data_IF_290887728329
#
_entry.id   IF_290887728329
#
_cell.length_a   1.000
_cell.length_b   1.000
_cell.length_c   1.000
_cell.angle_alpha   90.00
_cell.angle_beta   90.00
_cell.angle_gamma   90.00
#
_symmetry.space_group_name_H-M   'P 1'
#
loop_
_entity.id
_entity.type
_entity.pdbx_description
1 polymer ?
#
# COMPACT_ATOMS: atom_id res chain seq x y z
N UNK A 1 -21.56 -3.59 4.42
CA UNK A 1 -20.28 -2.95 4.89
C UNK A 1 -19.49 -2.86 4.02
N UNK A 2 -19.15 -1.47 3.26
CA UNK A 2 -18.91 -1.07 2.42
C UNK A 2 -17.18 -1.23 2.52
N UNK A 3 -16.38 -1.34 3.72
CA UNK A 3 -14.81 -1.48 4.12
C UNK A 3 -14.71 -2.90 4.17
N UNK A 4 -15.78 -4.21 4.23
CA UNK A 4 -15.68 -5.46 4.08
C UNK A 4 -15.45 -5.91 2.52
N UNK A 5 -16.47 -5.28 1.41
CA UNK A 5 -16.10 -5.40 0.18
C UNK A 5 -14.94 -5.33 -0.29
N UNK A 6 -13.92 -3.94 0.47
CA UNK A 6 -12.82 -3.71 0.03
C UNK A 6 -11.63 -4.29 0.21
N UNK A 7 -11.87 -4.84 1.60
CA UNK A 7 -11.17 -6.09 2.25
C UNK A 7 -10.80 -7.13 1.20
N UNK A 8 -12.22 -7.48 1.11
CA UNK A 8 -12.72 -9.02 -0.08
C UNK A 8 -11.94 -8.59 -1.48
N UNK A 9 -11.94 -7.23 -2.11
CA UNK A 9 -11.17 -7.23 -3.66
C UNK A 9 -9.45 -7.15 -3.51
N UNK A 10 -8.83 -6.29 -2.35
CA UNK A 10 -7.88 -6.56 -1.92
C UNK A 10 -7.25 -8.05 -1.73
N UNK A 11 -7.83 -8.83 -0.99
CA UNK A 11 -7.56 -10.32 -0.79
C UNK A 11 -7.69 -10.83 -1.68
N UNK A 12 -8.80 -11.02 -2.73
CA UNK A 12 -8.46 -11.73 -4.03
C UNK A 12 -7.37 -10.67 -5.14
N UNK A 13 -6.73 -9.81 -4.81
CA UNK A 13 -5.86 -9.18 -5.60
C UNK A 13 -4.26 -9.94 -5.00
N UNK A 14 -4.61 -10.32 -3.47
CA UNK A 14 -3.22 -10.62 -2.87
C UNK A 14 -2.97 -12.35 -2.70
N UNK A 15 -4.13 -12.87 -3.48
CA UNK A 15 -3.97 -14.35 -3.68
C UNK A 15 -3.19 -14.83 -4.22
N UNK A 16 -2.05 -15.82 -3.34
CA UNK A 16 -1.17 -16.67 -4.43
C UNK A 16 -1.88 -17.12 -5.64
N UNK A 17 -3.04 -17.84 -5.79
CA UNK A 17 -3.34 -18.80 -6.85
C UNK A 17 -4.23 -17.82 -8.30
N UNK A 18 -4.12 -16.46 -7.37
CA UNK A 18 -4.85 -15.57 -8.95
C UNK A 18 -4.08 -14.21 -8.91
N UNK A 19 -3.27 -13.89 -7.83
CA UNK A 19 -2.65 -13.00 -8.13
C UNK A 19 -1.66 -12.67 -8.96
N UNK A 20 -0.60 -11.71 -9.09
CA UNK A 20 -0.12 -11.77 -10.18
C UNK A 20 1.64 -12.03 -9.27
N UNK A 21 2.42 -13.06 -9.77
CA UNK A 21 3.41 -14.09 -9.75
C UNK A 21 4.07 -12.28 -9.07
N UNK A 22 4.82 -11.45 -9.61
CA UNK A 22 5.60 -10.79 -9.02
C UNK A 22 5.22 -10.07 -8.41
N UNK A 23 3.94 -9.74 -7.55
CA UNK A 23 3.57 -9.18 -6.12
C UNK A 23 3.18 -10.32 -4.91
N UNK A 24 3.41 -11.84 -5.76
CA UNK A 24 3.52 -12.59 -4.69
C UNK A 24 4.99 -12.88 -4.13
N UNK A 25 5.78 -12.53 -5.41
CA UNK A 25 7.46 -12.74 -5.21
C UNK A 25 7.92 -11.22 -4.13
N UNK A 26 7.34 -10.03 -4.36
CA UNK A 26 7.10 -9.04 -3.01
C UNK A 26 7.17 -9.45 -2.02
N UNK A 27 5.65 -9.97 -1.97
CA UNK A 27 5.42 -10.33 -0.72
C UNK A 27 6.33 -11.43 -0.08
N UNK A 28 6.87 -12.60 -0.46
CA UNK A 28 7.41 -13.07 0.32
C UNK A 28 8.67 -13.24 0.30
N UNK A 29 9.31 -12.02 -0.42
CA UNK A 29 10.27 -11.30 0.01
C UNK A 29 10.65 -9.89 1.50
N UNK A 30 9.24 -9.43 1.09
CA UNK A 30 9.01 -8.75 2.62
C UNK A 30 9.09 -9.81 4.01
N UNK A 31 8.60 -10.59 3.81
CA UNK A 31 7.97 -12.13 4.73
C UNK A 31 9.44 -12.12 5.17
N UNK A 32 10.39 -12.62 3.81
CA UNK A 32 11.86 -13.06 4.49
C UNK A 32 12.86 -12.04 4.66
N UNK A 33 12.95 -10.69 4.91
CA UNK A 33 13.46 -9.67 5.17
C UNK A 33 12.77 -9.21 6.15
N UNK A 34 11.87 -9.92 6.99
CA UNK A 34 11.32 -9.00 8.01
C UNK A 34 9.95 -7.55 8.34
N UNK A 35 10.33 -7.38 6.84
CA UNK A 35 9.72 -5.71 6.54
C UNK A 35 8.43 -5.92 6.69
N UNK A 36 8.20 -4.36 7.06
CA UNK A 36 6.74 -4.40 7.62
C UNK A 36 5.60 -3.38 6.06
N UNK A 37 6.62 -3.36 5.28
CA UNK A 37 5.90 -2.46 4.27
C UNK A 37 6.60 -3.33 2.73
N UNK A 38 5.13 -3.54 1.87
CA UNK A 38 5.39 -4.16 0.60
C UNK A 38 5.13 -2.78 -0.56
N UNK A 39 6.23 -2.49 -1.57
CA UNK A 39 5.46 -1.52 -2.73
C UNK A 39 4.92 -2.25 -3.51
N UNK A 40 3.90 -1.90 -3.98
CA UNK A 40 2.91 -2.75 -5.58
C UNK A 40 3.05 -1.92 -6.29
N UNK A 41 3.19 -1.87 -7.53
CA UNK A 41 3.24 -1.22 -8.53
C UNK A 41 1.89 -1.03 -9.30
N UNK A 42 1.79 -0.03 -9.44
CA UNK A 42 0.26 0.55 -9.69
C UNK A 42 0.07 0.31 -11.29
N UNK A 43 0.95 0.11 -12.11
CA UNK A 43 0.84 -0.77 -13.37
C UNK A 43 -0.10 -2.37 -13.30
N UNK A 44 0.33 -2.77 -12.36
CA UNK A 44 0.10 -4.01 -12.13
C UNK A 44 -1.51 -4.49 -11.83
N UNK A 45 -1.96 -3.16 -10.70
CA UNK A 45 -2.92 -3.24 -9.98
C UNK A 45 -3.87 -2.88 -10.94
N UNK A 46 -3.74 -1.76 -12.23
CA UNK A 46 -4.43 -1.10 -12.72
C UNK A 46 -4.76 -2.21 -13.85
N UNK A 47 -3.88 -3.31 -14.50
CA UNK A 47 -4.08 -4.45 -15.31
C UNK A 47 -5.05 -5.46 -13.98
N UNK A 48 -4.85 -5.56 -13.36
CA UNK A 48 -5.10 -6.40 -12.59
C UNK A 48 -7.17 -5.97 -12.65
N UNK A 49 -7.30 -4.49 -11.84
CA UNK A 49 -8.80 -4.16 -11.68
C UNK A 49 -8.53 -2.75 -11.93
N UNK A 50 -8.91 -1.75 -13.23
CA UNK A 50 -8.11 -0.66 -13.29
C UNK A 50 -9.36 0.33 -12.72
N UNK A 51 -10.34 -0.03 -12.03
CA UNK A 51 -11.46 0.50 -11.36
C UNK A 51 -10.85 1.09 -10.09
N UNK A 52 -10.55 -0.26 -9.41
CA UNK A 52 -9.95 -0.21 -8.03
C UNK A 52 -8.73 0.57 -8.04
N UNK A 53 -8.18 0.71 -8.98
CA UNK A 53 -6.90 1.56 -9.55
C UNK A 53 -6.97 3.12 -9.37
N UNK A 54 -8.27 3.30 -10.01
CA UNK A 54 -8.74 4.87 -10.08
C UNK A 54 -9.29 5.12 -8.58
N UNK A 55 -9.59 4.23 -8.41
CA UNK A 55 -10.31 4.59 -6.88
C UNK A 55 -9.56 4.62 -5.54
N UNK A 56 -8.08 4.33 -5.81
CA UNK A 56 -7.44 4.35 -4.54
C UNK A 56 -6.73 5.31 -4.80
N UNK A 57 -6.73 5.80 -6.48
CA UNK A 57 -5.76 7.26 -6.62
C UNK A 57 -6.74 8.22 -6.48
N UNK A 58 -8.04 8.39 -6.04
CA UNK A 58 -9.28 9.62 -5.79
C UNK A 58 -10.04 9.56 -4.62
N UNK A 59 -9.14 8.12 -3.64
CA UNK A 59 -9.46 8.11 -2.29
C UNK A 59 -9.06 7.47 -1.71
N UNK A 60 -7.33 7.35 -1.27
CA UNK A 60 -6.64 6.56 -0.64
C UNK A 60 -6.82 6.27 0.76
N UNK A 61 -7.43 7.32 1.27
CA UNK A 61 -8.14 7.13 2.19
C UNK A 61 -9.34 6.32 3.30
N UNK A 62 -10.09 5.73 2.20
CA UNK A 62 -10.79 5.17 2.73
C UNK A 62 -10.09 3.47 1.75
N UNK A 63 -9.26 3.51 1.29
CA UNK A 63 -9.13 2.03 0.63
C UNK A 63 -7.82 1.94 1.22
N UNK A 64 -6.75 2.70 1.78
CA UNK A 64 -5.34 2.24 2.36
C UNK A 64 -5.75 1.10 3.37
N UNK A 65 -6.49 1.87 4.68
CA UNK A 65 -7.45 0.75 5.74
C UNK A 65 -7.45 -0.40 5.62
N UNK A 66 -8.47 -0.58 4.76
CA UNK A 66 -8.81 -2.00 3.98
C UNK A 66 -8.40 -2.55 2.86
N UNK A 67 -6.63 -1.97 2.28
CA UNK A 67 -5.46 -3.07 2.14
C UNK A 67 -4.62 -3.26 2.89
N UNK A 68 -4.61 -2.57 4.35
CA UNK A 68 -3.33 -2.82 4.96
C UNK A 68 -4.10 -4.11 6.09
N UNK A 69 -5.39 -3.59 6.32
CA UNK A 69 -6.22 -4.73 6.74
C UNK A 69 -6.42 -6.48 6.02
N UNK A 70 -5.85 -5.83 4.50
CA UNK A 70 -6.08 -7.38 3.93
C UNK A 70 -4.53 -7.92 3.67
N UNK A 71 -3.87 -7.42 3.47
CA UNK A 71 -2.45 -7.76 3.42
C UNK A 71 -2.11 -8.07 4.93
N UNK A 72 -2.61 -7.65 6.07
CA UNK A 72 -1.80 -8.32 7.57
C UNK A 72 -2.75 -9.94 7.28
N UNK A 73 -4.23 -10.02 7.13
CA UNK A 73 -4.45 -11.28 6.75
C UNK A 73 -3.91 -12.28 6.00
N UNK A 74 -3.37 -11.87 4.65
CA UNK A 74 -2.37 -12.52 3.62
C UNK A 74 -1.44 -12.84 4.54
N UNK A 75 -0.29 -12.02 4.98
CA UNK A 75 0.52 -12.38 5.65
C UNK A 75 0.39 -13.60 7.24
N UNK A 76 -0.27 -13.65 7.55
CA UNK A 76 -0.88 -14.52 8.56
C UNK A 76 -1.29 -15.55 8.18
N UNK A 77 -2.03 -15.51 6.96
CA UNK A 77 -1.87 -16.97 6.42
C UNK A 77 -0.84 -18.00 5.77
N UNK A 78 0.11 -16.76 5.38
CA UNK A 78 1.38 -17.39 5.05
C UNK A 78 2.53 -17.81 6.04
N UNK A 79 2.54 -16.99 7.19
CA UNK A 79 3.41 -17.00 8.15
C UNK A 79 3.11 -16.94 9.26
N UNK A 80 2.49 -17.28 10.35
CA UNK A 80 1.75 -16.72 11.74
C UNK A 80 3.16 -16.60 12.19
N UNK A 81 3.92 -17.51 12.12
CA UNK A 81 4.64 -16.69 13.13
C UNK A 81 5.43 -15.13 12.89
N UNK A 82 5.35 -15.02 11.09
CA UNK A 82 5.95 -13.42 11.39
C UNK A 82 4.40 -12.29 12.02
N UNK A 83 3.63 -13.08 11.82
CA UNK A 83 2.57 -12.08 11.94
C UNK A 83 2.18 -12.21 13.64
N UNK A 84 2.38 -12.82 13.96
CA UNK A 84 2.68 -12.98 15.81
C UNK A 84 4.10 -12.35 16.48
N UNK A 85 5.30 -12.01 15.97
CA UNK A 85 6.52 -11.39 15.81
C UNK A 85 6.18 -9.78 16.03
N UNK A 86 5.41 -9.31 14.41
CA UNK A 86 4.74 -8.44 14.38
C UNK A 86 3.40 -7.33 15.61
N UNK A 87 2.76 -8.54 15.87
CA UNK A 87 1.82 -8.01 17.00
C UNK A 87 2.60 -8.21 18.34
N UNK A 88 3.47 -8.56 18.45
CA UNK A 88 4.12 -8.62 19.65
C UNK A 88 5.21 -7.23 19.63
N UNK A 89 5.87 -6.86 18.73
CA UNK A 89 6.36 -5.19 18.54
C UNK A 89 5.55 -4.09 18.22
N UNK A 90 4.34 -4.63 17.87
CA UNK A 90 3.31 -3.28 17.63
C UNK A 90 3.44 -2.88 16.60
N UNK A 91 4.45 -3.83 15.26
CA UNK A 91 4.42 -3.03 14.07
C UNK A 91 3.10 -3.50 12.85
N UNK A 92 2.84 -2.36 12.35
CA UNK A 92 1.42 -2.25 11.28
C UNK A 92 1.85 -2.82 9.91
N UNK A 93 1.35 -3.85 9.24
CA UNK A 93 1.50 -3.67 7.99
C UNK A 93 1.35 -2.58 6.93
N UNK A 94 1.86 -2.48 6.15
CA UNK A 94 1.47 -1.26 5.32
C UNK A 94 1.81 -1.30 3.98
N UNK A 95 0.84 -0.90 3.21
CA UNK A 95 1.26 -0.71 1.53
C UNK A 95 1.77 0.23 1.11
N UNK A 96 2.55 0.31 0.26
CA UNK A 96 3.40 1.10 -0.45
C UNK A 96 3.12 0.91 -2.16
N UNK A 97 3.10 2.21 -2.82
CA UNK A 97 2.66 2.18 -4.48
C UNK A 97 4.07 3.21 -4.67
N UNK A 98 4.47 2.34 -5.75
CA UNK A 98 5.19 2.76 -7.27
C UNK A 98 4.96 2.62 -8.54
N UNK A 99 5.64 3.14 -9.20
CA UNK A 99 5.54 2.71 -11.11
C UNK A 99 5.07 4.18 -11.24
N UNK A 100 4.12 3.54 -12.26
CA UNK A 100 3.72 5.12 -13.45
C UNK A 100 2.28 5.96 -12.78
N UNK A 101 2.03 7.11 -11.74
CA UNK A 101 0.59 7.35 -11.56
C UNK A 101 0.21 8.14 -12.79
N UNK A 102 0.72 8.05 -14.19
CA UNK A 102 0.13 8.92 -14.94
C UNK A 102 0.08 9.98 -14.59
N UNK A 103 -1.56 10.86 -14.94
CA UNK A 103 -1.80 12.19 -14.53
C UNK A 103 -1.46 12.48 -13.18
N UNK A 104 -1.49 11.67 -12.43
CA UNK A 104 -1.20 12.01 -10.83
C UNK A 104 0.04 12.00 -10.22
N UNK A 105 1.46 11.65 -11.30
CA UNK A 105 2.83 12.28 -11.28
C UNK A 105 2.86 13.70 -11.78
N UNK A 106 3.16 14.56 -10.28
CA UNK A 106 3.19 16.09 -10.72
C UNK A 106 4.35 16.94 -9.81
N UNK A 107 4.69 18.29 -9.96
CA UNK A 107 5.44 18.92 -9.47
C UNK A 107 5.84 19.31 -8.48
N UNK A 108 6.49 20.40 -7.19
CA UNK A 108 5.93 21.09 -6.44
C UNK A 108 5.21 21.87 -6.77
N UNK A 109 5.38 22.74 -7.98
CA UNK A 109 4.64 23.69 -9.08
C UNK A 109 3.33 23.53 -9.21
N UNK A 110 2.98 22.40 -9.41
CA UNK A 110 1.71 22.30 -9.82
C UNK A 110 0.68 21.15 -9.38
N UNK A 111 1.28 20.76 -8.47
CA UNK A 111 0.38 20.68 -6.68
C UNK A 111 -0.75 21.60 -6.53
N UNK A 112 -1.50 21.55 -6.84
CA UNK A 112 -3.01 22.75 -6.39
C UNK A 112 -3.76 21.79 -6.06
N UNK A 113 -5.27 22.47 -5.15
CA UNK A 113 -5.81 22.03 -4.53
C UNK A 113 -7.08 20.89 -5.30
N UNK A 114 -7.00 20.71 -6.14
CA UNK A 114 -7.71 19.82 -7.17
C UNK A 114 -6.99 18.32 -6.82
N UNK A 115 -5.82 18.29 -6.36
CA UNK A 115 -5.05 16.92 -5.39
C UNK A 115 -5.30 16.12 -4.10
N UNK A 116 -6.10 17.05 -3.38
CA UNK A 116 -6.85 17.46 -2.22
C UNK A 116 -7.51 15.68 -1.68
N UNK A 117 -6.72 15.19 -1.07
CA UNK A 117 -7.41 13.75 -0.75
C UNK A 117 -7.25 12.96 -1.60
N UNK A 118 -6.16 12.94 -2.87
CA UNK A 118 -5.81 12.06 -3.65
C UNK A 118 -4.41 11.60 -3.80
N UNK A 119 -3.85 10.01 -4.34
CA UNK A 119 -2.81 10.03 -4.09
C UNK A 119 -1.94 10.45 -5.19
N UNK A 120 -0.93 11.10 -5.03
CA UNK A 120 -0.16 11.85 -5.97
C UNK A 120 1.61 11.13 -5.89
N UNK A 121 1.99 11.26 -7.10
CA UNK A 121 3.44 11.26 -7.05
C UNK A 121 4.10 12.11 -7.18
N UNK A 122 5.17 12.84 -6.69
CA UNK A 122 5.66 14.22 -6.54
C UNK A 122 7.22 14.04 -6.53
N UNK A 123 7.68 14.49 -8.09
CA UNK A 123 9.29 14.68 -8.04
C UNK A 123 9.96 16.10 -7.45
N UNK A 124 11.11 15.87 -6.88
CA UNK A 124 11.65 16.96 -6.46
C UNK A 124 12.94 16.78 -5.95
N UNK A 125 13.32 17.70 -5.52
CA UNK A 125 15.08 17.61 -5.18
C UNK A 125 14.76 17.84 -3.26
N UNK A 126 15.33 17.60 -2.98
CA UNK A 126 15.15 17.36 -1.03
C UNK A 126 15.92 18.97 -0.49
N UNK A 127 15.77 19.58 -0.15
CA UNK A 127 16.53 20.61 0.43
C UNK A 127 17.00 20.46 1.63
N UNK A 128 15.89 20.40 2.32
CA UNK A 128 16.15 20.39 3.87
C UNK A 128 15.59 18.89 4.62
N UNK A 129 16.38 18.27 5.41
CA UNK A 129 15.86 17.05 6.34
C UNK A 129 15.22 17.83 7.63
N UNK A 130 14.31 17.16 8.44
CA UNK A 130 14.58 17.23 9.84
C UNK A 130 14.87 16.63 11.03
N UNK A 131 14.96 16.64 12.27
CA UNK A 131 15.61 15.69 12.87
C UNK A 131 14.31 14.79 13.25
N UNK A 132 14.78 13.58 13.22
CA UNK A 132 14.11 12.57 13.45
C UNK A 132 12.97 12.58 15.30
N UNK A 133 12.11 12.91 15.07
CA UNK A 133 11.08 13.34 16.65
C UNK A 133 10.69 11.69 16.89
N UNK A 134 10.12 10.98 17.74
CA UNK A 134 9.41 10.10 18.28
C UNK A 134 7.77 10.45 17.89
N UNK A 135 7.06 9.50 17.43
CA UNK A 135 5.30 9.86 17.58
C UNK A 135 5.01 8.84 18.40
N UNK A 136 4.39 8.89 19.37
CA UNK A 136 3.44 8.44 20.33
C UNK A 136 2.34 8.01 19.61
N UNK A 137 2.51 6.60 19.26
CA UNK A 137 0.96 5.99 18.84
C UNK A 137 0.68 5.37 19.88
N UNK A 138 -0.59 4.73 19.84
CA UNK A 138 -1.74 3.88 20.75
C UNK A 138 -1.67 2.56 20.31
#
# INVERSE_FOLDING_TARGET
NDFQEKVRRFLNYLDPERGNEVTEEKLRNMIAKEESRVLIDIADLRESDAKLCQEIMSRPADYLPAFDSALERTVGNISPDYAKRAKETKTRFSVGFEGDFGSHQVNPRSLNSSYVNKLVAINGIVTKCSLARPKILK
#
